data_IF_535152646223
#
_entry.id   IF_535152646223
#
_cell.length_a   1.000
_cell.length_b   1.000
_cell.length_c   1.000
_cell.angle_alpha   90.00
_cell.angle_beta   90.00
_cell.angle_gamma   90.00
#
_symmetry.space_group_name_H-M   'P 1'
#
loop_
_entity.id
_entity.type
_entity.pdbx_description
1 polymer ?
#
# COMPACT_ATOMS: atom_id res chain seq x y z
N UNK A 1 53.43 10.39 -1.63
CA UNK A 1 52.11 11.72 -1.67
C UNK A 1 51.40 11.69 -2.68
N UNK A 2 50.78 10.71 -3.72
CA UNK A 2 49.79 11.50 -4.10
C UNK A 2 48.83 12.51 -3.48
N UNK A 3 49.18 13.83 -4.44
CA UNK A 3 47.66 14.45 -4.16
C UNK A 3 46.22 14.03 -4.30
N UNK A 4 45.59 13.81 -3.54
CA UNK A 4 43.83 14.21 -3.73
C UNK A 4 43.49 14.73 -4.24
N UNK A 5 43.14 14.57 -5.79
CA UNK A 5 42.73 15.89 -6.87
C UNK A 5 41.15 15.54 -6.12
N UNK A 6 40.45 17.12 -6.17
CA UNK A 6 39.06 17.02 -5.96
C UNK A 6 38.25 16.32 -7.00
N UNK A 7 37.33 15.52 -6.35
CA UNK A 7 36.31 14.93 -7.43
C UNK A 7 35.80 15.98 -8.28
N UNK A 8 35.38 15.98 -9.55
CA UNK A 8 35.07 17.04 -10.51
C UNK A 8 33.57 17.29 -10.25
N UNK A 9 32.48 18.03 -10.30
CA UNK A 9 31.50 18.45 -10.16
C UNK A 9 30.79 17.36 -10.73
N UNK A 10 30.85 16.70 -11.56
CA UNK A 10 29.32 15.64 -11.88
C UNK A 10 30.37 14.19 -11.08
N UNK A 11 31.44 14.29 -10.78
CA UNK A 11 31.56 12.74 -10.08
C UNK A 11 30.94 13.15 -8.79
N UNK A 12 31.24 14.57 -8.03
CA UNK A 12 30.36 14.98 -6.81
C UNK A 12 28.86 14.73 -6.48
N UNK A 13 28.17 14.99 -8.22
CA UNK A 13 26.82 15.01 -8.02
C UNK A 13 26.74 13.52 -8.44
N UNK A 14 27.37 12.70 -8.67
CA UNK A 14 26.98 11.16 -8.86
C UNK A 14 27.38 10.55 -7.48
N UNK A 15 28.22 10.91 -6.53
CA UNK A 15 28.65 10.58 -5.28
C UNK A 15 27.47 11.22 -4.27
N UNK A 16 27.13 12.38 -4.32
CA UNK A 16 25.80 12.76 -3.83
C UNK A 16 24.87 11.70 -3.32
N UNK A 17 24.75 11.56 -1.87
CA UNK A 17 23.23 10.22 -1.84
C UNK A 17 22.10 11.20 -2.63
N UNK A 18 21.80 10.48 -3.06
CA UNK A 18 20.21 10.78 -4.47
C UNK A 18 18.85 10.27 -3.31
N UNK A 19 18.12 11.45 -2.75
CA UNK A 19 17.31 11.85 -2.24
C UNK A 19 17.66 12.72 -0.94
N UNK A 20 16.77 13.24 0.00
CA UNK A 20 16.95 14.22 1.09
C UNK A 20 16.56 13.15 1.97
N UNK A 21 17.49 13.70 3.25
CA UNK A 21 17.42 13.11 4.47
C UNK A 21 16.93 14.26 5.64
N UNK A 22 16.54 15.01 4.90
CA UNK A 22 15.34 16.37 5.55
C UNK A 22 14.01 16.07 4.95
N UNK A 23 13.04 16.63 5.86
CA UNK A 23 11.50 17.30 5.28
C UNK A 23 10.80 18.28 6.34
N UNK A 24 9.76 18.44 5.14
CA UNK A 24 9.33 19.63 5.69
C UNK A 24 8.27 19.02 6.90
N UNK A 25 8.08 19.83 8.02
CA UNK A 25 7.12 19.52 9.17
C UNK A 25 5.44 19.40 8.64
N UNK A 26 4.88 19.43 9.08
CA UNK A 26 3.30 19.17 8.61
C UNK A 26 2.83 19.25 7.40
N UNK A 27 3.94 18.27 6.35
CA UNK A 27 3.32 18.20 5.23
C UNK A 27 3.39 16.23 4.64
N UNK A 28 3.68 15.40 6.26
CA UNK A 28 3.59 14.45 5.69
C UNK A 28 2.30 13.58 5.59
N UNK A 29 2.10 12.72 4.58
CA UNK A 29 0.99 12.19 3.87
C UNK A 29 0.91 10.79 4.08
N UNK A 30 -0.01 9.78 4.05
CA UNK A 30 0.07 8.22 3.93
C UNK A 30 -1.07 8.32 2.60
N UNK A 31 -0.78 7.34 1.62
CA UNK A 31 -1.94 6.60 0.82
C UNK A 31 -1.79 5.43 1.10
N UNK A 32 -3.20 4.72 1.40
CA UNK A 32 -3.58 3.56 1.54
C UNK A 32 -4.47 3.36 0.51
N UNK A 33 -4.13 2.25 -0.68
CA UNK A 33 -4.66 1.76 -1.73
C UNK A 33 -5.37 0.71 -1.64
N UNK A 34 -6.69 0.23 -2.01
CA UNK A 34 -7.59 -1.63 -1.72
C UNK A 34 -7.36 -1.59 -2.99
N UNK A 35 -6.86 -2.24 -3.85
CA UNK A 35 -6.90 -2.85 -4.69
C UNK A 35 -7.61 -4.04 -5.33
N UNK A 36 -8.48 -4.38 -6.44
CA UNK A 36 -8.96 -5.32 -6.67
C UNK A 36 -8.46 -6.15 -7.96
N UNK A 37 -7.40 -7.00 -8.14
CA UNK A 37 -6.81 -7.21 -9.19
C UNK A 37 -7.43 -8.71 -9.67
N UNK A 38 -8.25 -8.69 -11.14
CA UNK A 38 -9.26 -9.79 -11.40
C UNK A 38 -8.88 -11.26 -10.92
N UNK A 39 -7.51 -11.46 -10.87
CA UNK A 39 -7.04 -12.67 -10.50
C UNK A 39 -5.64 -12.43 -10.05
N UNK A 40 -4.73 -13.74 -9.39
CA UNK A 40 -3.85 -13.54 -9.20
C UNK A 40 -2.36 -13.37 -9.52
N UNK A 41 -2.37 -13.50 -10.89
CA UNK A 41 -1.28 -13.69 -12.06
C UNK A 41 -1.59 -11.89 -11.99
N UNK A 42 -2.90 -11.17 -12.34
CA UNK A 42 -2.74 -9.72 -12.34
C UNK A 42 -2.12 -9.08 -11.10
N UNK A 43 -2.48 -9.99 -10.24
CA UNK A 43 -1.47 -9.26 -8.95
C UNK A 43 -0.57 -9.36 -8.98
N UNK A 44 -0.02 -9.96 -8.73
CA UNK A 44 1.43 -10.66 -9.15
C UNK A 44 2.33 -9.35 -10.13
N UNK A 45 1.24 -9.39 -11.54
CA UNK A 45 2.41 -8.33 -12.26
C UNK A 45 2.41 -6.77 -11.90
N UNK A 46 1.04 -6.55 -10.86
CA UNK A 46 1.17 -5.37 -10.16
C UNK A 46 2.06 -5.04 -9.18
N UNK A 47 2.35 -6.43 -8.46
CA UNK A 47 3.45 -6.29 -7.40
C UNK A 47 4.58 -6.35 -7.66
N UNK A 48 4.70 -6.70 -9.03
CA UNK A 48 6.28 -7.24 -9.50
C UNK A 48 6.97 -5.80 -10.31
N UNK A 49 5.47 -5.14 -10.67
CA UNK A 49 5.76 -3.62 -11.21
C UNK A 49 6.95 -3.07 -10.23
N UNK A 50 5.71 -2.70 -8.91
CA UNK A 50 6.05 -1.85 -7.98
C UNK A 50 7.25 -2.38 -7.04
N UNK A 51 7.69 -3.70 -7.41
CA UNK A 51 9.00 -4.08 -6.30
C UNK A 51 10.00 -3.00 -7.07
N UNK A 52 9.94 -3.09 -8.52
CA UNK A 52 11.11 -2.58 -9.44
C UNK A 52 11.53 -0.40 -8.92
N UNK A 53 10.18 -0.50 -8.47
CA UNK A 53 9.85 1.10 -8.36
C UNK A 53 10.18 1.22 -6.34
N UNK A 54 9.86 0.75 -5.94
CA UNK A 54 10.24 0.40 -4.30
C UNK A 54 11.88 0.23 -4.12
N UNK A 55 12.40 -0.96 -5.25
CA UNK A 55 13.97 -0.89 -5.41
C UNK A 55 14.51 0.69 -5.07
N UNK A 56 14.32 1.17 -6.11
CA UNK A 56 14.56 2.62 -6.96
C UNK A 56 14.49 3.55 -5.83
N UNK A 57 13.13 3.67 -5.29
CA UNK A 57 12.44 4.93 -3.98
C UNK A 57 13.65 4.18 -3.20
N UNK A 58 13.69 2.86 -2.24
CA UNK A 58 14.61 2.45 -1.73
C UNK A 58 16.46 3.18 -1.33
N UNK A 59 16.81 3.24 -2.81
CA UNK A 59 18.09 3.55 -3.54
C UNK A 59 18.31 5.06 -3.25
N UNK A 60 17.18 5.95 -3.92
CA UNK A 60 17.51 7.34 -4.02
C UNK A 60 16.60 8.64 -3.06
N UNK A 61 15.58 7.90 -2.54
CA UNK A 61 14.50 8.45 -1.45
C UNK A 61 14.47 8.00 -0.45
N UNK A 62 15.21 9.15 0.39
CA UNK A 62 15.21 8.28 2.26
C UNK A 62 13.70 9.14 2.78
N UNK A 63 13.22 9.94 2.40
CA UNK A 63 11.97 10.92 2.59
C UNK A 63 10.69 10.10 2.64
N UNK A 64 10.37 9.13 1.38
CA UNK A 64 9.67 7.79 1.35
C UNK A 64 9.62 6.94 3.13
N UNK A 65 9.44 7.16 3.71
CA UNK A 65 10.21 6.28 4.49
C UNK A 65 9.21 4.79 4.94
N UNK A 66 8.45 4.52 4.27
CA UNK A 66 7.54 3.24 3.50
C UNK A 66 6.81 3.09 2.83
N UNK A 67 7.25 2.28 2.14
CA UNK A 67 6.38 1.61 0.31
C UNK A 67 6.35 0.86 0.27
N UNK A 68 5.18 0.37 1.03
CA UNK A 68 4.64 -1.58 1.07
C UNK A 68 3.43 -2.14 0.18
N UNK A 69 3.88 -3.17 -0.77
CA UNK A 69 3.01 -3.75 -1.25
C UNK A 69 2.56 -5.23 -0.69
N UNK A 70 1.12 -5.67 -0.75
CA UNK A 70 1.09 -6.97 -0.51
C UNK A 70 -0.47 -7.26 -1.06
N UNK A 71 -0.41 -8.54 -1.10
CA UNK A 71 -1.79 -9.21 -1.16
C UNK A 71 -2.44 -9.41 0.27
N UNK A 72 -3.48 -8.85 0.59
CA UNK A 72 -4.17 -8.93 1.50
C UNK A 72 -5.00 -10.11 1.74
N UNK A 73 -4.44 -10.84 3.09
CA UNK A 73 -5.52 -12.35 3.78
C UNK A 73 -6.57 -11.07 4.50
N UNK A 74 -6.54 -10.30 4.67
CA UNK A 74 -7.45 -9.92 5.61
C UNK A 74 -8.78 -9.61 5.07
N UNK A 75 -8.70 -9.26 3.65
CA UNK A 75 -9.60 -8.45 2.60
C UNK A 75 -10.47 -9.66 1.41
N UNK A 76 -9.85 -11.02 1.35
CA UNK A 76 -9.96 -11.70 0.78
C UNK A 76 -11.41 -12.35 0.70
N UNK A 77 -12.28 -11.97 1.44
CA UNK A 77 -13.43 -11.70 1.48
C UNK A 77 -14.22 -11.02 1.06
N UNK A 78 -13.49 -9.61 0.87
CA UNK A 78 -14.32 -8.11 0.42
C UNK A 78 -14.11 -8.04 -1.27
N UNK A 79 -13.65 -8.96 -2.05
CA UNK A 79 -13.30 -9.21 -3.18
C UNK A 79 -14.76 -10.11 -3.68
N UNK A 80 -15.16 -9.21 -5.02
CA UNK A 80 -16.25 -9.66 -6.39
C UNK A 80 -16.09 -11.13 -6.35
N UNK A 81 -17.17 -12.08 -6.31
CA UNK A 81 -17.09 -13.27 -6.53
C UNK A 81 -16.38 -14.12 -7.98
N UNK A 82 -15.75 -15.15 -7.51
CA UNK A 82 -15.57 -15.71 -8.73
C UNK A 82 -16.51 -15.39 -9.84
N UNK A 83 -16.56 -14.91 -10.95
CA UNK A 83 -17.05 -15.36 -12.30
C UNK A 83 -17.13 -16.39 -12.53
N UNK A 84 -18.49 -17.02 -13.23
CA UNK A 84 -19.24 -17.90 -13.96
C UNK A 84 -19.54 -17.81 -15.19
N UNK A 85 -20.24 -16.53 -15.53
CA UNK A 85 -20.93 -16.33 -16.99
C UNK A 85 -20.33 -15.38 -17.48
N UNK A 86 -20.76 -14.18 -18.27
CA UNK A 86 -20.12 -13.32 -19.01
C UNK A 86 -20.56 -12.07 -18.61
N UNK A 87 -22.03 -12.18 -17.68
CA UNK A 87 -22.28 -11.02 -17.09
C UNK A 87 -21.67 -10.86 -15.46
N UNK A 88 -21.41 -11.97 -15.04
CA UNK A 88 -20.59 -11.75 -13.68
C UNK A 88 -19.29 -11.27 -13.73
N UNK A 89 -18.17 -11.36 -15.21
CA UNK A 89 -17.19 -10.94 -14.89
C UNK A 89 -16.68 -9.56 -15.09
N UNK A 90 -16.57 -8.81 -14.04
CA UNK A 90 -16.77 -7.41 -13.73
C UNK A 90 -16.06 -6.50 -15.16
N UNK A 91 -14.99 -6.69 -15.60
CA UNK A 91 -14.69 -5.83 -16.92
C UNK A 91 -15.78 -6.11 -18.37
N UNK A 92 -16.43 -6.93 -18.09
CA UNK A 92 -17.02 -7.68 -19.49
C UNK A 92 -18.81 -6.53 -19.00
N UNK A 93 -19.25 -6.76 -17.88
CA UNK A 93 -20.53 -5.97 -17.50
C UNK A 93 -19.94 -4.68 -17.55
N UNK A 94 -18.76 -4.03 -17.34
CA UNK A 94 -18.59 -2.82 -17.34
C UNK A 94 -18.74 -2.21 -18.98
N UNK A 95 -18.51 -3.56 -19.76
CA UNK A 95 -18.52 -3.10 -21.21
C UNK A 95 -19.53 -3.37 -21.79
N UNK A 96 -20.65 -3.82 -21.38
CA UNK A 96 -22.30 -4.65 -21.91
C UNK A 96 -22.83 -2.92 -21.17
N UNK A 97 -22.95 -2.24 -19.88
CA UNK A 97 -22.96 -1.08 -19.58
C UNK A 97 -22.57 -0.05 -20.23
N UNK A 98 -21.10 -0.17 -20.91
CA UNK A 98 -20.73 1.35 -21.75
C UNK A 98 -21.81 0.87 -23.22
N UNK A 99 -21.88 -0.18 -23.76
CA UNK A 99 -22.77 -0.14 -25.07
C UNK A 99 -24.23 0.34 -24.77
N UNK A 100 -25.02 -0.05 -23.64
CA UNK A 100 -26.26 0.08 -23.18
C UNK A 100 -26.23 1.68 -23.35
N UNK A 101 -25.34 2.41 -22.65
CA UNK A 101 -25.37 4.03 -22.41
C UNK A 101 -25.07 4.94 -23.62
N UNK A 102 -24.92 4.04 -24.91
CA UNK A 102 -24.81 4.50 -26.33
C UNK A 102 -22.92 4.87 -26.83
N UNK A 103 -22.00 3.96 -25.91
CA UNK A 103 -20.72 4.06 -26.21
C UNK A 103 -20.94 3.79 -27.06
N UNK A 104 -20.00 4.10 -28.78
CA UNK A 104 -19.71 3.17 -29.89
C UNK A 104 -19.02 1.86 -29.54
N UNK A 105 -19.49 0.85 -30.56
CA UNK A 105 -19.13 -0.28 -30.05
C UNK A 105 -17.62 -0.78 -30.77
N UNK A 106 -17.13 -0.10 -31.08
CA UNK A 106 -15.74 -0.12 -32.11
C UNK A 106 -15.09 0.69 -30.96
N UNK A 107 -15.14 1.39 -30.14
CA UNK A 107 -14.52 1.79 -28.75
C UNK A 107 -14.46 1.24 -27.26
N UNK A 108 -15.74 0.50 -27.17
CA UNK A 108 -15.53 -0.72 -26.37
C UNK A 108 -14.63 -1.81 -26.25
N UNK A 109 -14.75 -2.61 -28.31
CA UNK A 109 -13.97 -3.81 -28.75
C UNK A 109 -12.66 -3.12 -27.94
N UNK A 110 -12.09 -2.04 -28.58
CA UNK A 110 -11.18 -1.80 -28.25
C UNK A 110 -10.28 -1.59 -27.05
N UNK A 111 -11.16 -1.01 -25.87
CA UNK A 111 -11.09 -1.29 -24.68
C UNK A 111 -10.87 -2.51 -23.94
N UNK A 112 -11.72 -3.38 -24.59
CA UNK A 112 -11.50 -5.10 -24.33
C UNK A 112 -10.20 -5.44 -24.36
N UNK A 113 -9.95 -5.39 -25.84
CA UNK A 113 -8.67 -5.77 -26.46
C UNK A 113 -6.93 -5.19 -25.76
N UNK A 114 -7.33 -3.96 -25.01
CA UNK A 114 -6.53 -2.94 -24.20
C UNK A 114 -6.48 -4.09 -23.11
N UNK A 115 -7.47 -4.46 -22.65
CA UNK A 115 -7.50 -4.94 -21.46
C UNK A 115 -6.87 -7.05 -21.26
N UNK A 116 -6.94 -7.09 -22.60
CA UNK A 116 -6.34 -8.33 -22.91
C UNK A 116 -7.82 -9.60 -22.83
N UNK A 117 -9.00 -9.09 -23.31
CA UNK A 117 -10.11 -9.84 -23.16
C UNK A 117 -10.40 -9.75 -24.76
N UNK A 118 -11.24 -10.72 -25.05
CA UNK A 118 -11.82 -11.14 -26.43
C UNK A 118 -13.08 -10.25 -26.57
N UNK A 119 -12.90 -9.32 -28.03
CA UNK A 119 -14.41 -8.95 -28.21
C UNK A 119 -15.58 -9.23 -28.56
N UNK A 120 -15.05 -10.45 -28.91
CA UNK A 120 -16.43 -11.56 -29.14
C UNK A 120 -17.07 -11.85 -28.25
N UNK A 121 -16.50 -12.21 -26.75
CA UNK A 121 -17.69 -12.41 -26.04
C UNK A 121 -18.69 -11.35 -25.86
N UNK A 122 -18.56 -10.14 -26.57
CA UNK A 122 -19.38 -9.18 -26.78
C UNK A 122 -21.15 -9.86 -27.36
N UNK A 123 -20.91 -10.62 -28.09
CA UNK A 123 -21.89 -11.30 -28.92
C UNK A 123 -22.32 -12.72 -28.15
N UNK A 124 -21.82 -13.00 -26.77
CA UNK A 124 -22.12 -14.11 -26.18
C UNK A 124 -23.31 -13.67 -25.29
N UNK A 125 -24.36 -14.72 -25.38
CA UNK A 125 -25.42 -14.54 -24.14
C UNK A 125 -25.06 -14.03 -22.75
N UNK A 126 -25.47 -12.92 -22.15
CA UNK A 126 -25.48 -12.76 -20.74
C UNK A 126 -24.73 -13.81 -19.95
N UNK A 127 -25.59 -15.33 -19.63
CA UNK A 127 -25.56 -15.85 -19.11
C UNK A 127 -24.68 -17.10 -19.72
N UNK A 128 -24.14 -17.41 -20.67
CA UNK A 128 -22.92 -17.41 -21.20
C UNK A 128 -21.89 -18.03 -20.45
N UNK A 129 -21.54 -19.49 -20.05
CA UNK A 129 -20.04 -19.67 -19.02
C UNK A 129 -18.79 -19.00 -20.02
N UNK A 130 -18.11 -18.59 -18.94
CA UNK A 130 -17.23 -17.52 -19.09
C UNK A 130 -16.24 -18.74 -20.02
N UNK A 131 -14.49 -18.22 -20.77
CA UNK A 131 -14.05 -19.07 -20.72
C UNK A 131 -12.83 -19.13 -19.35
N UNK A 132 -12.69 -20.56 -19.41
CA UNK A 132 -12.03 -21.26 -18.06
C UNK A 132 -10.67 -20.07 -17.27
N UNK A 133 -9.96 -19.71 -18.00
CA UNK A 133 -9.25 -18.93 -17.54
C UNK A 133 -9.77 -17.60 -16.81
N UNK A 134 -10.92 -17.12 -17.44
CA UNK A 134 -11.60 -15.68 -17.13
C UNK A 134 -12.13 -16.42 -15.78
N UNK A 135 -12.35 -17.49 -15.64
CA UNK A 135 -12.91 -17.33 -14.12
C UNK A 135 -12.51 -17.64 -12.81
N UNK A 136 -11.07 -17.19 -13.25
CA UNK A 136 -10.49 -17.01 -11.74
C UNK A 136 -11.16 -16.08 -10.75
N UNK A 137 -10.53 -16.43 -9.45
CA UNK A 137 -10.58 -15.74 -8.50
C UNK A 137 -10.01 -14.45 -7.96
N UNK A 138 -10.78 -13.25 -8.41
CA UNK A 138 -10.27 -11.77 -7.62
C UNK A 138 -9.72 -12.11 -6.21
N UNK A 139 -8.33 -11.02 -6.57
CA UNK A 139 -7.39 -10.79 -4.97
C UNK A 139 -7.43 -9.52 -4.59
N UNK A 140 -7.63 -9.19 -3.50
CA UNK A 140 -7.17 -7.70 -3.10
C UNK A 140 -5.90 -7.48 -2.17
N UNK A 141 -5.13 -6.80 -3.07
CA UNK A 141 -3.38 -5.49 -2.97
C UNK A 141 -4.30 -4.83 -2.25
N UNK A 142 -3.14 -4.21 -1.14
CA UNK A 142 -2.87 -2.89 -0.30
C UNK A 142 -1.29 -2.37 -0.38
N UNK A 143 -1.53 -1.43 -1.01
CA UNK A 143 -0.37 -0.26 -1.51
C UNK A 143 -0.59 0.75 -0.31
N UNK A 144 0.30 0.95 0.54
CA UNK A 144 0.47 1.72 1.02
C UNK A 144 2.20 2.30 0.93
N UNK A 145 2.03 4.13 1.24
CA UNK A 145 3.08 4.63 0.98
C UNK A 145 2.93 5.71 1.37
N UNK A 146 4.15 6.29 2.23
CA UNK A 146 4.22 7.44 3.63
C UNK A 146 5.10 8.15 2.65
N UNK A 147 4.90 9.91 2.56
CA UNK A 147 5.68 11.21 2.01
C UNK A 147 5.84 12.17 2.98
N UNK A 148 6.43 11.78 3.74
CA UNK A 148 7.20 12.98 4.42
C UNK A 148 6.97 14.63 4.38
N UNK A 149 7.23 14.88 3.07
CA UNK A 149 6.94 16.40 2.23
C UNK A 149 6.29 16.46 0.55
N UNK A 150 6.36 17.51 0.62
CA UNK A 150 6.36 17.89 -1.13
C UNK A 150 7.17 16.78 -2.03
N UNK A 151 8.10 17.37 -1.10
CA UNK A 151 9.33 16.68 -2.09
C UNK A 151 9.83 15.24 -2.55
N UNK A 152 9.46 14.62 -0.87
CA UNK A 152 9.55 13.18 -1.14
C UNK A 152 8.89 13.00 -2.49
N UNK A 153 7.29 13.22 -2.34
CA UNK A 153 6.51 12.75 -3.09
C UNK A 153 6.72 12.95 -4.70
N UNK A 154 6.74 14.22 -5.04
CA UNK A 154 7.62 14.52 -6.43
C UNK A 154 8.99 14.05 -6.79
N UNK A 155 9.96 13.86 -5.96
CA UNK A 155 10.92 13.10 -6.67
C UNK A 155 10.73 11.29 -6.61
N UNK A 156 10.00 11.16 -5.96
CA UNK A 156 9.61 9.84 -6.21
C UNK A 156 8.64 9.62 -7.39
N UNK A 157 7.55 10.12 -7.45
CA UNK A 157 6.34 10.56 -8.92
C UNK A 157 7.35 11.16 -10.34
N UNK A 158 8.33 11.44 -9.54
CA UNK A 158 8.72 12.23 -10.70
C UNK A 158 9.97 11.64 -11.68
N UNK A 159 10.08 10.31 -11.04
CA UNK A 159 11.41 9.38 -11.32
C UNK A 159 11.06 8.74 -12.38
N UNK A 160 12.25 7.98 -13.23
CA UNK A 160 11.74 7.21 -14.40
C UNK A 160 11.10 5.56 -13.62
N UNK A 161 12.01 5.16 -12.63
CA UNK A 161 11.49 4.02 -12.69
C UNK A 161 10.38 4.24 -11.61
N UNK A 162 9.41 5.00 -11.46
CA UNK A 162 8.51 5.18 -10.46
C UNK A 162 7.68 5.29 -12.22
N UNK A 163 7.59 6.14 -13.27
CA UNK A 163 6.43 6.46 -14.22
C UNK A 163 7.06 5.11 -15.09
N UNK A 164 7.97 4.21 -15.62
CA UNK A 164 8.05 2.64 -16.07
C UNK A 164 7.06 1.93 -15.48
N UNK A 165 7.48 1.43 -13.82
CA UNK A 165 6.62 0.65 -13.10
C UNK A 165 5.24 1.10 -13.08
N UNK A 166 4.64 2.69 -12.82
CA UNK A 166 3.47 2.95 -12.83
C UNK A 166 2.53 2.39 -14.05
N UNK A 167 2.94 2.92 -14.88
CA UNK A 167 3.02 2.80 -16.84
C UNK A 167 2.59 1.37 -16.71
N UNK A 168 3.21 0.14 -15.77
CA UNK A 168 2.83 -1.04 -16.06
C UNK A 168 1.91 -1.66 -15.10
N UNK A 169 1.92 -1.38 -13.72
CA UNK A 169 1.13 -1.51 -12.93
C UNK A 169 -0.48 -0.93 -13.48
N UNK A 170 -0.52 0.28 -14.28
CA UNK A 170 -1.90 0.75 -14.54
C UNK A 170 -2.53 0.62 -15.87
N UNK A 171 -1.75 -0.91 -16.67
CA UNK A 171 -2.15 -1.51 -17.58
C UNK A 171 -3.46 -1.69 -17.36
N UNK A 172 -4.11 -1.53 -18.20
CA UNK A 172 -5.86 -1.83 -18.81
C UNK A 172 -5.76 -3.74 -18.44
N UNK A 173 -6.70 -4.09 -17.59
CA UNK A 173 -6.76 -5.65 -17.36
C UNK A 173 -6.31 -5.64 -16.24
N UNK A 174 -5.63 -4.99 -15.50
CA UNK A 174 -4.32 -5.06 -14.24
C UNK A 174 -5.72 -5.37 -13.02
N UNK A 175 -7.12 -4.46 -13.18
CA UNK A 175 -7.57 -3.79 -11.77
C UNK A 175 -9.18 -4.31 -12.27
N UNK A 176 -10.04 -4.19 -11.40
CA UNK A 176 -11.62 -4.26 -11.01
C UNK A 176 -11.72 -3.04 -10.46
N UNK A 177 -11.22 -2.96 -9.39
CA UNK A 177 -11.36 -1.65 -8.71
C UNK A 177 -9.96 -0.93 -7.94
N UNK A 178 -10.75 -0.18 -7.02
CA UNK A 178 -9.61 0.65 -6.18
C UNK A 178 -10.24 1.89 -5.04
N UNK A 179 -9.74 1.46 -3.93
CA UNK A 179 -10.74 2.74 -3.24
C UNK A 179 -8.93 3.22 -2.62
N UNK A 180 -9.05 4.41 -2.86
CA UNK A 180 -7.36 4.90 -1.82
C UNK A 180 -8.18 6.07 -0.88
N UNK A 181 -7.36 5.93 0.44
CA UNK A 181 -7.42 6.48 1.45
C UNK A 181 -6.29 7.30 1.57
N UNK A 182 -6.69 8.83 2.05
CA UNK A 182 -5.07 9.34 2.18
C UNK A 182 -5.60 9.94 3.76
N UNK A 183 -4.41 10.00 4.78
CA UNK A 183 -4.35 10.21 5.71
C UNK A 183 -3.16 11.75 5.98
N UNK A 184 -3.14 12.12 6.54
CA UNK A 184 -2.83 13.33 7.18
C UNK A 184 -2.96 14.64 5.77
N UNK A 185 -1.64 15.88 5.75
CA UNK A 185 -2.04 16.96 5.27
C UNK A 185 -1.19 17.44 4.42
N UNK A 186 -0.63 16.92 3.22
CA UNK A 186 -0.27 17.15 2.09
C UNK A 186 -0.79 18.68 1.76
N UNK A 187 0.83 19.35 0.58
CA UNK A 187 0.31 20.61 0.64
C UNK A 187 -0.83 20.62 -0.72
N UNK A 188 -1.65 21.37 -0.57
CA UNK A 188 -2.79 21.65 -1.10
C UNK A 188 -2.82 21.89 -2.99
N UNK A 189 -1.29 22.24 -3.69
CA UNK A 189 -1.00 22.02 -4.71
C UNK A 189 -0.82 19.94 -4.99
N UNK A 190 -0.43 19.45 -4.16
CA UNK A 190 -0.61 17.90 -4.02
C UNK A 190 -2.22 17.73 -4.12
N UNK A 191 -2.81 18.07 -2.85
CA UNK A 191 -4.16 17.43 -2.60
C UNK A 191 -5.08 17.86 -3.52
N UNK A 192 -5.10 18.91 -3.98
CA UNK A 192 -6.27 19.78 -5.55
C UNK A 192 -5.81 19.52 -6.69
N UNK A 193 -4.37 19.41 -6.84
CA UNK A 193 -4.27 19.19 -8.68
C UNK A 193 -3.95 17.77 -8.90
N UNK A 194 -3.34 17.25 -7.81
CA UNK A 194 -2.91 15.64 -8.14
C UNK A 194 -3.30 14.50 -7.51
N UNK A 195 -4.10 14.58 -6.36
CA UNK A 195 -4.64 13.31 -5.46
C UNK A 195 -6.19 13.66 -5.62
N UNK A 196 -6.75 14.49 -5.59
CA UNK A 196 -7.91 14.58 -6.02
C UNK A 196 -8.37 13.90 -7.06
N UNK A 197 -7.60 14.66 -8.15
CA UNK A 197 -8.12 14.54 -9.65
C UNK A 197 -7.83 13.27 -10.05
N UNK A 198 -6.69 12.52 -9.22
CA UNK A 198 -6.09 11.30 -10.01
C UNK A 198 -6.82 10.35 -9.12
N UNK A 199 -6.84 10.04 -8.32
CA UNK A 199 -7.04 9.24 -7.02
C UNK A 199 -8.46 9.01 -6.52
N UNK A 200 -9.39 10.04 -6.58
CA UNK A 200 -10.49 10.11 -6.54
C UNK A 200 -10.54 9.70 -4.77
N UNK A 201 -9.57 10.30 -4.00
CA UNK A 201 -9.24 9.40 -2.35
C UNK A 201 -9.92 9.89 -1.78
N UNK A 202 -9.92 9.11 -0.56
CA UNK A 202 -11.34 9.51 1.01
C UNK A 202 -10.13 10.18 1.37
N UNK A 203 -10.22 11.19 2.04
CA UNK A 203 -9.84 12.03 2.98
C UNK A 203 -10.17 11.53 4.68
N UNK A 204 -9.62 11.18 5.42
CA UNK A 204 -9.06 10.64 6.32
C UNK A 204 -8.35 11.20 7.41
N UNK A 205 -9.32 11.80 8.15
CA UNK A 205 -8.62 12.54 9.47
C UNK A 205 -7.20 11.80 10.33
N UNK A 206 -6.54 12.08 10.78
CA UNK A 206 -5.34 10.84 11.68
C UNK A 206 -5.83 11.37 13.17
N UNK A 207 -6.76 10.29 13.80
CA UNK A 207 -6.80 10.26 14.88
C UNK A 207 -6.10 10.49 15.99
N UNK A 208 -6.97 11.31 17.38
CA UNK A 208 -5.89 11.38 18.44
C UNK A 208 -5.20 9.82 19.33
N UNK A 209 -4.01 10.28 19.08
CA UNK A 209 -2.92 8.87 19.45
C UNK A 209 -2.62 7.80 18.75
N UNK A 210 -2.81 8.46 17.47
CA UNK A 210 -2.43 7.69 16.13
C UNK A 210 -0.75 8.74 15.53
N UNK A 211 -0.69 8.19 15.03
CA UNK A 211 1.55 8.45 14.55
C UNK A 211 1.07 7.99 13.14
N UNK A 212 1.86 9.60 12.29
CA UNK A 212 1.82 9.08 10.93
C UNK A 212 3.30 8.85 10.79
N UNK A 213 4.43 9.33 11.35
CA UNK A 213 5.52 9.18 11.21
C UNK A 213 6.71 9.60 12.47
N UNK A 214 7.16 8.66 13.23
CA UNK A 214 8.36 8.97 13.74
C UNK A 214 9.40 8.12 13.84
N UNK A 215 10.46 9.26 13.50
CA UNK A 215 11.74 8.62 13.35
C UNK A 215 12.49 7.39 13.86
N UNK A 216 12.81 6.71 13.74
CA UNK A 216 13.29 5.30 14.37
C UNK A 216 14.60 5.23 15.33
N UNK A 217 14.68 5.13 16.08
CA UNK A 217 15.79 5.51 17.12
C UNK A 217 17.51 4.82 16.40
N UNK A 218 17.37 4.01 16.30
CA UNK A 218 18.12 2.95 15.22
C UNK A 218 18.16 2.48 13.80
N UNK A 219 19.00 2.01 12.80
CA UNK A 219 18.53 1.56 11.42
C UNK A 219 17.48 -0.03 11.65
N UNK A 220 16.75 0.83 11.11
CA UNK A 220 16.09 -0.62 10.62
C UNK A 220 16.82 -1.66 10.44
N UNK A 221 16.76 -3.03 10.99
CA UNK A 221 17.41 -4.01 10.06
C UNK A 221 16.63 -5.14 9.27
N UNK A 222 15.28 -5.39 10.54
CA UNK A 222 14.44 -6.37 9.38
C UNK A 222 12.71 -5.86 9.51
N UNK A 223 12.31 -5.02 9.64
CA UNK A 223 11.08 -4.13 9.99
C UNK A 223 9.72 -5.11 9.52
N UNK A 224 9.20 -4.75 10.36
CA UNK A 224 7.74 -5.92 10.12
C UNK A 224 6.84 -4.64 9.95
N UNK A 225 5.50 -5.35 9.48
CA UNK A 225 3.96 -4.59 8.96
C UNK A 225 3.15 -5.99 10.35
N UNK A 226 2.25 -4.66 10.44
CA UNK A 226 1.17 -5.27 11.40
C UNK A 226 -0.06 -4.91 10.73
N UNK A 227 -1.18 -5.82 10.48
CA UNK A 227 -2.24 -4.81 9.97
C UNK A 227 -3.45 -5.31 10.87
N UNK A 228 -4.60 -5.17 10.98
CA UNK A 228 -5.54 -5.14 12.14
C UNK A 228 -6.70 -4.59 12.38
N UNK A 229 -7.65 -5.79 11.92
CA UNK A 229 -9.40 -5.25 11.57
C UNK A 229 -9.80 -5.72 13.18
N UNK A 230 -10.41 -4.40 13.60
CA UNK A 230 -11.29 -4.65 15.48
C UNK A 230 -12.97 -3.84 14.81
N UNK A 231 -13.60 -4.47 15.31
CA UNK A 231 -15.23 -3.76 15.68
C UNK A 231 -15.12 -2.69 16.21
N UNK A 232 -15.84 -1.56 16.13
CA UNK A 232 -16.26 0.36 16.67
C UNK A 232 -16.16 1.28 15.82
N UNK A 233 -15.91 2.00 16.90
CA UNK A 233 -15.30 3.30 16.17
C UNK A 233 -13.84 3.28 16.22
N UNK A 234 -13.18 4.39 15.23
CA UNK A 234 -11.84 4.91 15.43
C UNK A 234 -11.55 5.02 16.78
N UNK A 235 -12.15 6.38 17.24
CA UNK A 235 -11.57 6.34 18.88
C UNK A 235 -12.05 5.27 19.88
N UNK A 236 -12.85 4.22 19.86
CA UNK A 236 -12.71 3.26 20.78
C UNK A 236 -11.52 2.33 20.13
N UNK A 237 -11.38 2.23 19.11
CA UNK A 237 -9.70 1.20 18.57
C UNK A 237 -8.89 1.87 18.81
N UNK A 238 -8.62 2.94 18.67
CA UNK A 238 -7.38 3.74 18.84
C UNK A 238 -6.91 3.98 20.42
N UNK A 239 -7.97 4.12 20.70
CA UNK A 239 -8.08 4.34 22.57
C UNK A 239 -7.24 3.32 23.46
N UNK A 240 -7.09 2.09 22.77
CA UNK A 240 -7.26 0.82 23.42
C UNK A 240 -6.23 0.21 22.86
N UNK A 241 -5.20 1.39 21.88
CA UNK A 241 -4.02 0.44 21.23
C UNK A 241 -3.27 0.69 22.30
N UNK A 242 -1.94 -0.69 22.56
CA UNK A 242 -1.32 -0.52 23.36
C UNK A 242 -0.42 0.92 23.32
N UNK A 243 0.70 1.23 24.26
CA UNK A 243 1.47 2.29 24.50
C UNK A 243 3.02 1.83 23.32
N UNK A 244 3.06 0.92 24.13
CA UNK A 244 4.25 0.20 23.46
C UNK A 244 4.28 0.12 21.99
N UNK A 245 3.12 -0.65 21.36
CA UNK A 245 2.70 -0.45 19.73
C UNK A 245 2.81 0.65 19.36
N UNK A 246 2.65 2.00 20.00
CA UNK A 246 2.36 3.41 19.12
C UNK A 246 3.83 3.81 18.72
N UNK A 247 4.63 3.94 20.41
CA UNK A 247 5.71 4.34 20.49
C UNK A 247 7.18 3.18 19.60
N UNK A 248 6.76 2.04 19.40
CA UNK A 248 7.97 1.06 18.88
C UNK A 248 7.74 1.46 17.24
N UNK A 249 6.13 1.90 16.68
CA UNK A 249 6.30 1.95 15.29
C UNK A 249 6.55 3.50 14.86
N UNK A 250 7.13 3.04 13.84
CA UNK A 250 7.36 4.49 12.79
C UNK A 250 6.00 5.21 12.00
N UNK A 251 4.63 4.39 11.83
CA UNK A 251 3.71 4.51 11.78
C UNK A 251 2.49 3.82 12.39
N UNK A 252 1.70 4.00 13.00
CA UNK A 252 0.93 3.51 13.78
C UNK A 252 -0.64 4.48 13.58
N UNK A 253 -1.34 3.94 12.98
CA UNK A 253 -2.79 4.81 12.35
C UNK A 253 -3.71 3.71 12.12
N UNK A 254 -4.65 4.45 12.45
CA UNK A 254 -6.28 3.80 12.67
C UNK A 254 -7.49 4.72 11.86
N UNK A 255 -8.35 3.71 11.19
CA UNK A 255 -9.13 4.56 10.09
C UNK A 255 -10.69 3.59 9.71
N UNK A 256 -11.14 4.24 9.42
CA UNK A 256 -12.50 3.21 9.19
C UNK A 256 -12.39 2.66 7.95
N UNK A 257 -12.40 0.95 7.85
CA UNK A 257 -12.61 0.52 6.81
C UNK A 257 -12.86 0.47 5.44
N UNK A 258 -13.23 1.40 4.55
CA UNK A 258 -13.22 1.74 3.59
C UNK A 258 -14.27 0.98 2.85
N UNK A 259 -14.46 -0.18 2.88
CA UNK A 259 -14.87 -1.22 2.12
C UNK A 259 -15.70 -2.27 3.49
N UNK A 260 -15.77 -1.77 4.33
CA UNK A 260 -16.07 -3.00 5.98
C UNK A 260 -16.78 -2.11 6.56
N UNK A 261 -18.46 -2.18 6.68
CA UNK A 261 -19.33 -1.46 7.88
C UNK A 261 -18.44 -1.44 9.15
N UNK A 262 -18.89 -0.63 10.38
CA UNK A 262 -18.41 -0.67 11.49
C UNK A 262 -17.42 -1.89 11.95
N UNK A 263 -15.96 -1.86 11.26
CA UNK A 263 -14.46 -2.46 11.27
C UNK A 263 -13.75 -0.94 11.20
N UNK A 264 -12.74 -1.34 11.91
CA UNK A 264 -11.84 -0.17 11.69
C UNK A 264 -10.30 -0.72 11.34
N UNK A 265 -9.48 -0.60 10.68
CA UNK A 265 -8.12 -0.84 9.66
C UNK A 265 -7.48 0.23 10.78
N UNK A 266 -6.18 -0.93 11.54
CA UNK A 266 -5.37 -0.33 12.28
C UNK A 266 -4.05 -0.77 11.04
N UNK A 267 -2.88 -0.10 11.07
CA UNK A 267 -1.34 -0.05 10.13
C UNK A 267 -0.37 -0.34 11.15
N UNK A 268 0.36 -0.73 11.47
CA UNK A 268 1.71 -0.33 12.13
C UNK A 268 2.53 -0.87 11.70
N UNK A 269 3.75 0.46 10.89
CA UNK A 269 5.12 0.04 10.83
C UNK A 269 6.07 -0.43 11.81
N UNK A 270 6.88 -0.95 11.79
CA UNK A 270 7.89 -1.59 13.09
C UNK A 270 8.92 -1.21 12.61
N UNK A 271 10.04 -0.79 13.57
CA UNK A 271 11.59 -0.96 13.01
C UNK A 271 12.47 -2.74 13.01
N UNK A 272 11.35 -3.53 14.19
CA UNK A 272 11.80 -4.58 14.56
C UNK A 272 10.48 -5.36 14.97
N UNK A 273 10.28 -6.32 14.93
CA UNK A 273 9.00 -7.59 15.29
C UNK A 273 8.69 -6.74 16.39
N UNK A 274 6.99 -6.86 16.90
CA UNK A 274 6.38 -6.50 18.38
C UNK A 274 6.60 -7.36 19.30
N UNK A 275 7.25 -6.76 20.17
CA UNK A 275 7.53 -8.06 21.57
C UNK A 275 6.22 -8.68 21.93
N UNK A 276 6.47 -9.87 22.54
CA UNK A 276 5.42 -10.56 22.67
C UNK A 276 4.74 -10.20 24.06
N UNK A 277 4.63 -9.21 24.68
CA UNK A 277 4.21 -8.21 25.46
C UNK A 277 2.99 -7.25 24.68
N UNK A 278 3.39 -6.98 23.46
CA UNK A 278 2.54 -6.03 22.58
C UNK A 278 2.00 -6.64 22.82
N UNK A 279 1.90 -7.84 21.45
CA UNK A 279 1.63 -8.94 21.04
C UNK A 279 -0.07 -9.65 22.25
N UNK A 280 0.43 -9.66 23.13
CA UNK A 280 -0.77 -10.19 24.29
C UNK A 280 -1.55 -8.80 24.27
N UNK A 281 -0.70 -7.75 24.89
CA UNK A 281 -1.99 -6.17 24.79
C UNK A 281 -3.04 -6.08 23.62
N UNK A 282 -2.41 -6.56 22.31
CA UNK A 282 -3.25 -6.63 21.39
C UNK A 282 -4.82 -6.93 21.86
N UNK A 283 -4.65 -8.31 22.63
CA UNK A 283 -6.00 -9.02 22.66
C UNK A 283 -7.35 -8.18 23.36
N UNK A 284 -7.18 -6.84 24.43
CA UNK A 284 -7.75 -6.07 24.55
C UNK A 284 -8.42 -5.34 23.69
N UNK A 285 -7.67 -4.75 22.60
CA UNK A 285 -8.76 -4.43 21.24
C UNK A 285 -9.88 -4.88 21.01
N UNK A 286 -9.59 -6.09 20.68
CA UNK A 286 -10.55 -7.55 20.70
C UNK A 286 -10.46 -7.32 19.03
N UNK A 287 -9.37 -7.30 18.03
CA UNK A 287 -8.51 -7.80 16.95
C UNK A 287 -9.82 -8.97 16.44
N UNK A 288 -10.53 -8.67 15.43
CA UNK A 288 -11.17 -10.00 14.69
C UNK A 288 -10.15 -10.50 13.30
N UNK A 289 -9.62 -9.90 13.17
CA UNK A 289 -8.17 -10.40 12.25
C UNK A 289 -6.95 -9.50 12.31
N UNK A 290 -6.12 -10.01 12.42
CA UNK A 290 -4.50 -9.53 12.23
C UNK A 290 -3.54 -10.73 11.16
N UNK A 291 -2.81 -9.49 10.45
CA UNK A 291 -2.02 -9.77 9.57
C UNK A 291 -0.57 -8.85 10.06
N UNK A 292 0.07 -10.06 9.96
CA UNK A 292 1.95 -9.88 10.65
C UNK A 292 2.69 -10.20 9.50
N UNK A 293 3.56 -9.01 8.53
CA UNK A 293 4.61 -9.09 7.67
C UNK A 293 5.76 -9.01 8.03
N UNK A 294 6.93 -9.88 7.71
CA UNK A 294 8.42 -9.79 8.64
C UNK A 294 9.27 -10.35 7.33
N UNK A 295 10.37 -10.29 7.96
CA UNK A 295 11.76 -11.21 7.05
C UNK A 295 11.40 -12.96 6.88
N UNK A 296 11.22 -12.95 6.32
CA UNK A 296 11.22 -15.13 6.07
C UNK A 296 11.49 -15.34 7.22
N UNK A 297 12.97 -15.00 7.47
CA UNK A 297 14.01 -15.82 8.72
C UNK A 297 13.28 -15.66 9.95
N UNK A 298 12.58 -14.48 9.98
CA UNK A 298 12.03 -14.24 11.03
C UNK A 298 10.33 -14.77 11.32
N UNK A 299 9.74 -15.35 10.44
CA UNK A 299 8.30 -15.71 10.45
C UNK A 299 8.01 -16.69 11.52
N UNK A 300 8.67 -18.16 11.64
CA UNK A 300 8.42 -18.94 12.60
C UNK A 300 8.55 -18.46 14.19
N UNK A 301 9.35 -17.23 14.28
CA UNK A 301 9.59 -16.62 15.94
C UNK A 301 7.99 -15.71 16.04
N UNK A 302 8.05 -14.98 14.99
CA UNK A 302 7.03 -14.82 14.87
C UNK A 302 5.10 -15.13 15.30
N UNK A 303 5.36 -16.60 14.16
CA UNK A 303 4.32 -17.25 14.91
C UNK A 303 4.17 -18.03 16.21
N UNK A 304 5.82 -18.46 16.77
CA UNK A 304 5.91 -19.12 18.16
C UNK A 304 5.10 -17.79 19.22
N UNK A 305 5.75 -16.40 18.79
CA UNK A 305 5.25 -15.51 19.70
C UNK A 305 3.54 -14.90 19.38
N UNK A 306 2.89 -15.25 18.32
CA UNK A 306 1.14 -15.30 18.09
C UNK A 306 0.89 -15.98 18.76
N UNK A 307 1.31 -17.33 18.79
CA UNK A 307 0.84 -18.30 19.15
C UNK A 307 0.57 -18.27 20.88
N UNK A 308 1.83 -17.60 21.45
CA UNK A 308 1.98 -17.69 22.88
C UNK A 308 1.16 -16.25 23.57
N UNK A 309 0.82 -15.70 22.37
CA UNK A 309 -0.21 -14.40 22.53
C UNK A 309 -2.06 -14.92 22.47
N UNK A 310 -2.23 -16.32 21.80
CA UNK A 310 -3.43 -15.99 21.82
C UNK A 310 -3.84 -15.79 20.82
N UNK A 311 -3.52 -15.48 19.92
CA UNK A 311 -3.77 -14.75 18.76
C UNK A 311 -3.94 -15.94 17.62
N UNK A 312 -3.42 -16.36 17.46
CA UNK A 312 -2.94 -17.79 16.18
C UNK A 312 -3.75 -18.33 15.42
N UNK A 313 -5.55 -18.03 16.13
CA UNK A 313 -6.55 -18.50 14.97
C UNK A 313 -7.23 -17.51 14.39
N UNK A 314 -6.69 -16.06 14.85
CA UNK A 314 -7.66 -14.79 13.53
C UNK A 314 -5.84 -14.19 12.91
N UNK A 315 -4.87 -14.92 13.42
CA UNK A 315 -3.41 -14.28 12.41
C UNK A 315 -3.17 -15.09 11.30
N UNK A 316 -2.46 -14.17 10.64
CA UNK A 316 -2.02 -14.62 9.06
C UNK A 316 -0.41 -14.18 8.98
N UNK A 317 0.38 -15.21 9.38
CA UNK A 317 1.87 -14.50 9.71
C UNK A 317 2.76 -14.61 8.25
N UNK A 318 3.15 -13.66 6.94
CA UNK A 318 3.44 -13.62 5.96
C UNK A 318 4.90 -13.06 5.58
N UNK A 319 5.73 -13.56 5.02
CA UNK A 319 6.85 -13.05 4.33
C UNK A 319 6.56 -11.62 3.64
N UNK A 320 7.61 -10.49 4.05
CA UNK A 320 7.62 -9.35 2.76
C UNK A 320 7.32 -9.40 1.48
N UNK A 321 6.02 -9.36 0.71
CA UNK A 321 6.10 -9.69 -0.74
C UNK A 321 6.57 -8.83 -1.44
N UNK A 322 6.39 -6.84 -1.48
CA UNK A 322 6.94 -6.52 -2.29
C UNK A 322 6.95 -5.19 -1.57
N UNK A 323 7.79 -4.15 -1.98
CA UNK A 323 8.29 -3.11 -1.09
C UNK A 323 9.65 -3.47 0.24
N UNK A 324 9.37 -2.25 0.54
CA UNK A 324 10.27 -2.47 1.93
C UNK A 324 8.82 -1.89 3.09
N UNK A 325 9.05 -2.64 4.21
CA UNK A 325 8.11 -1.71 5.49
C UNK A 325 8.79 -0.37 5.72
N UNK A 326 10.00 -0.39 6.20
CA UNK A 326 10.75 1.03 6.63
C UNK A 326 12.08 0.76 5.80
N UNK A 327 12.47 2.12 5.27
CA UNK A 327 13.35 2.47 4.67
C UNK A 327 14.88 2.33 5.36
N UNK A 328 16.09 2.00 5.13
CA UNK A 328 17.29 1.33 5.59
C UNK A 328 17.68 2.65 6.24
N UNK A 329 17.43 4.07 5.40
CA UNK A 329 18.03 4.97 5.74
C UNK A 329 16.64 5.83 6.84
N UNK A 330 15.92 5.58 7.24
CA UNK A 330 14.81 6.11 8.02
C UNK A 330 15.16 6.74 9.04
N UNK A 331 15.99 6.27 10.08
CA UNK A 331 16.53 6.84 11.17
C UNK A 331 18.10 8.10 10.89
N UNK A 332 18.03 8.15 9.79
CA UNK A 332 18.48 9.30 9.48
C UNK A 332 18.02 10.41 9.21
N UNK A 333 16.49 10.11 8.54
CA UNK A 333 15.76 11.28 8.17
C UNK A 333 15.10 12.68 9.49
N UNK A 334 15.84 13.54 9.23
CA UNK A 334 15.57 14.73 10.30
C UNK A 334 14.56 15.52 10.12
N UNK A 335 14.07 16.25 10.79
CA UNK A 335 12.56 17.63 10.41
C UNK A 335 13.65 18.93 10.19
N UNK A 336 13.34 19.42 8.94
CA UNK A 336 14.17 20.79 8.17
C UNK A 336 13.67 21.69 9.47
N UNK A 337 14.41 21.99 10.20
CA UNK A 337 14.23 22.97 11.20
C UNK A 337 14.02 24.88 10.45
N UNK A 338 13.28 25.03 10.09
CA UNK A 338 13.14 26.51 9.42
C UNK A 338 13.51 27.29 10.40
N UNK A 339 14.23 28.81 9.98
CA UNK A 339 14.65 29.52 10.26
C UNK A 339 13.54 30.48 9.98
N UNK A 340 12.40 29.96 10.02
CA UNK A 340 10.97 30.81 9.66
C UNK A 340 11.17 32.88 10.19
#
# INVERSE_FOLDING_TARGET
MEANAEPKSLQRLLAEPKGKITFLPGQAFLLHVFWEAPHMAAAEKVLAALARCADATHRDTPCVPTYYFRISALDADLVSKRPSTISQHRQLGDAFKKLKVGVPRPAVEADLVRRGIDPKLLDADFDSPLPEPMQEKPVMLELTELYLDERSFYEHAGSRDYLDAYGEALKPGLQNTQTTIRLGTPTSEIADNILGPMLDEKVVLIPTGCELWRRPEAKPDAGSFLSMDASGSVDEVVGKLPASLREDSTTCVGFAHPLRDATVRVLCFLPDLPSPETLQDLRAIGPRALEVHCDKTRCDTMRQAIASASLDSISVIRSIQSGYIIHGRAHEVMEECGTH
#
